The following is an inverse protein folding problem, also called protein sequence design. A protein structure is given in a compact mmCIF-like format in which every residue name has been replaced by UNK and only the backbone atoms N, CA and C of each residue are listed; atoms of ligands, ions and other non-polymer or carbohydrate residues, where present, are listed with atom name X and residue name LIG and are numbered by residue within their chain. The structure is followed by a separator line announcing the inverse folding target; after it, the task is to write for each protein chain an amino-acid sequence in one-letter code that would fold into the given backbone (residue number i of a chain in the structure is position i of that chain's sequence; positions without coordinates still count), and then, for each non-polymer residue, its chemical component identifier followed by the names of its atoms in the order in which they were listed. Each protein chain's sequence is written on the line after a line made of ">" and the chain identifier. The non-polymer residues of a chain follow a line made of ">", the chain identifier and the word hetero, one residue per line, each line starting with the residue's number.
data_IF_071720348388
#
_entry.id   IF_071720348388
#
_cell.length_a   1.000
_cell.length_b   1.000
_cell.length_c   1.000
_cell.angle_alpha   90.00
_cell.angle_beta   90.00
_cell.angle_gamma   90.00
#
_symmetry.space_group_name_H-M   'P 1'
#
loop_
_entity.id
_entity.type
_entity.pdbx_description
1 polymer ?
#
# COMPACT_ATOMS: atom_id res chain seq x y z
N UNK A 1 31.42 8.19 -33.76
CA UNK A 1 31.82 7.72 -32.36
C UNK A 1 31.07 8.23 -31.13
N UNK A 2 30.67 9.63 -31.32
CA UNK A 2 29.97 9.96 -30.75
C UNK A 2 28.12 10.13 -30.49
N UNK A 3 27.97 9.45 -30.91
CA UNK A 3 26.22 8.88 -31.18
C UNK A 3 26.19 7.78 -30.44
N UNK A 4 26.86 6.88 -30.49
CA UNK A 4 26.34 5.57 -29.95
C UNK A 4 26.99 5.75 -28.22
N UNK A 5 28.04 6.85 -27.57
CA UNK A 5 28.55 7.09 -26.49
C UNK A 5 27.33 7.80 -25.34
N UNK A 6 26.34 8.90 -26.67
CA UNK A 6 25.22 9.27 -25.83
C UNK A 6 23.89 8.59 -26.13
N UNK A 7 23.39 7.51 -26.54
CA UNK A 7 22.45 6.81 -26.64
C UNK A 7 22.96 5.79 -25.81
N UNK A 8 24.09 5.66 -25.10
CA UNK A 8 24.39 4.65 -24.10
C UNK A 8 24.53 5.25 -22.96
N UNK A 9 24.79 6.69 -22.75
CA UNK A 9 24.34 7.64 -21.17
C UNK A 9 22.78 7.84 -21.22
N UNK A 10 22.71 8.02 -22.66
CA UNK A 10 20.59 8.03 -22.49
C UNK A 10 19.53 6.67 -21.76
N UNK A 11 20.50 5.75 -21.94
CA UNK A 11 20.20 4.43 -21.61
C UNK A 11 20.38 4.37 -20.25
N UNK A 12 21.30 4.92 -19.41
CA UNK A 12 21.74 4.95 -18.30
C UNK A 12 20.75 5.29 -17.48
N UNK A 13 20.49 6.45 -17.92
CA UNK A 13 18.77 7.15 -17.57
C UNK A 13 17.89 7.08 -17.32
N UNK A 14 17.45 5.66 -18.07
CA UNK A 14 16.24 5.15 -18.16
C UNK A 14 16.24 4.02 -17.32
N UNK A 15 17.09 3.55 -16.09
CA UNK A 15 17.34 2.75 -15.67
C UNK A 15 16.26 2.74 -14.10
N UNK A 16 15.01 2.66 -15.05
CA UNK A 16 13.62 2.82 -14.02
C UNK A 16 13.87 1.50 -13.07
N UNK A 17 14.64 1.67 -11.77
CA UNK A 17 13.70 0.42 -10.71
C UNK A 17 12.47 0.28 -10.77
N UNK A 18 11.39 -0.82 -10.35
CA UNK A 18 10.58 -0.61 -10.11
C UNK A 18 10.17 -0.05 -8.91
N UNK A 19 9.77 1.42 -9.41
CA UNK A 19 9.58 2.50 -8.03
C UNK A 19 7.75 1.98 -7.32
N UNK A 20 8.45 1.75 -6.25
CA UNK A 20 7.42 1.16 -5.06
C UNK A 20 5.83 2.52 -5.17
N UNK A 21 5.36 2.05 -6.24
CA UNK A 21 4.44 3.84 -6.39
C UNK A 21 3.30 4.17 -5.08
N UNK A 22 3.38 2.76 -4.44
CA UNK A 22 2.21 2.31 -3.26
C UNK A 22 3.11 1.84 -2.28
N UNK A 23 3.83 2.58 -1.36
CA UNK A 23 4.64 2.00 -0.68
C UNK A 23 3.71 2.15 0.37
N UNK A 24 3.78 0.79 1.07
CA UNK A 24 2.53 0.45 2.74
C UNK A 24 3.60 0.16 3.96
N UNK A 25 3.69 0.70 4.89
CA UNK A 25 4.09 0.40 5.95
C UNK A 25 3.54 -0.19 7.36
N UNK A 26 3.43 -1.06 8.13
CA UNK A 26 2.91 -2.00 8.82
C UNK A 26 3.63 -1.78 10.23
N UNK A 27 3.11 -0.91 11.17
CA UNK A 27 3.61 -1.01 12.75
C UNK A 27 2.68 -1.34 13.50
N UNK A 28 3.24 -2.39 14.49
CA UNK A 28 2.82 -2.90 15.64
C UNK A 28 2.93 -2.58 16.92
N UNK A 29 2.10 -1.82 17.83
CA UNK A 29 2.16 -1.42 18.68
C UNK A 29 1.80 -2.74 19.70
N UNK A 30 2.44 -2.57 20.93
CA UNK A 30 1.66 -2.97 22.26
C UNK A 30 1.11 -2.53 23.25
N UNK A 31 -0.20 -2.27 23.64
CA UNK A 31 -1.04 -1.11 24.11
C UNK A 31 -1.48 -2.02 25.48
N UNK A 32 -1.57 -1.60 26.83
CA UNK A 32 -1.36 -1.81 28.13
C UNK A 32 -1.77 -3.38 28.30
N UNK A 33 -0.64 -4.36 27.90
CA UNK A 33 -0.30 -5.54 27.90
C UNK A 33 -1.75 -6.34 27.22
N UNK A 34 -2.52 -6.26 26.59
CA UNK A 34 -3.54 -6.53 26.41
C UNK A 34 -4.23 -6.64 24.82
N UNK A 35 -3.79 -5.68 24.15
CA UNK A 35 -4.28 -4.73 22.79
C UNK A 35 -3.03 -4.86 22.18
N UNK A 36 -3.10 -5.04 20.73
CA UNK A 36 -1.86 -4.54 19.81
C UNK A 36 -2.99 -3.59 18.95
N UNK A 37 -1.94 -2.38 18.51
CA UNK A 37 -2.47 -1.49 17.65
C UNK A 37 -1.51 -1.77 16.71
N UNK A 38 -2.61 -1.55 14.96
CA UNK A 38 -1.75 -1.98 14.03
C UNK A 38 -1.84 -1.05 13.65
N UNK A 39 -1.37 0.00 13.08
CA UNK A 39 -1.04 1.43 12.23
C UNK A 39 -0.49 1.18 10.62
N UNK A 40 -1.54 1.04 9.75
CA UNK A 40 -1.43 0.98 8.45
C UNK A 40 -0.71 2.37 7.49
N UNK A 41 0.35 2.58 7.16
CA UNK A 41 0.52 3.33 6.46
C UNK A 41 0.91 3.29 4.71
N UNK A 42 0.11 4.46 4.37
CA UNK A 42 0.25 4.38 2.34
C UNK A 42 0.82 5.84 1.93
N UNK A 43 1.97 5.47 1.44
CA UNK A 43 2.43 6.72 0.87
C UNK A 43 2.33 6.53 -0.75
N UNK A 44 1.85 7.86 -1.31
CA UNK A 44 1.61 7.67 -2.73
C UNK A 44 2.61 8.10 -3.47
N UNK A 45 3.82 7.43 -3.63
CA UNK A 45 5.04 8.22 -4.20
C UNK A 45 4.83 8.04 -6.19
N UNK A 46 3.84 7.48 -5.87
CA UNK A 46 3.40 7.79 -8.21
C UNK A 46 3.06 9.20 -8.25
N UNK A 47 3.26 9.14 -9.50
CA UNK A 47 2.82 11.20 -9.72
C UNK A 47 1.07 11.57 -10.22
N UNK A 48 0.47 10.44 -9.88
CA UNK A 48 -1.13 10.33 -9.75
C UNK A 48 -1.49 10.94 -8.47
N UNK A 49 -2.35 11.44 -8.84
CA UNK A 49 -3.68 11.62 -7.80
C UNK A 49 -4.57 10.82 -6.98
N UNK A 50 -4.64 10.21 -5.91
CA UNK A 50 -5.73 8.83 -5.72
C UNK A 50 -7.09 9.29 -5.00
N UNK A 51 -8.17 9.23 -5.25
CA UNK A 51 -9.38 9.75 -5.15
C UNK A 51 -9.95 8.52 -4.27
N UNK A 52 -9.87 7.27 -4.11
CA UNK A 52 -10.29 6.15 -3.24
C UNK A 52 -9.32 5.04 -3.34
N UNK A 53 -9.36 4.99 -2.10
CA UNK A 53 -7.98 3.89 -1.52
C UNK A 53 -8.60 2.85 -0.38
N UNK A 54 -8.88 1.58 -1.09
CA UNK A 54 -9.32 0.70 0.40
C UNK A 54 -7.98 -0.51 -0.30
N UNK A 55 -8.15 -1.43 0.97
CA UNK A 55 -7.32 -2.29 0.98
C UNK A 55 -7.88 -3.42 2.04
N UNK A 56 -7.04 -4.17 2.43
CA UNK A 56 -7.78 -5.46 3.39
C UNK A 56 -6.17 -5.78 4.03
N UNK A 57 -6.65 -6.01 5.13
CA UNK A 57 -5.68 -6.44 6.57
C UNK A 57 -6.03 -7.56 6.92
N UNK A 58 -4.92 -8.37 6.50
CA UNK A 58 -5.33 -10.12 6.71
C UNK A 58 -4.41 -10.14 8.77
N UNK A 59 -5.28 -10.69 9.21
CA UNK A 59 -4.47 -11.31 10.50
C UNK A 59 -4.13 -12.43 10.40
N UNK A 60 -2.91 -12.72 10.44
CA UNK A 60 -2.26 -14.80 10.12
C UNK A 60 -1.50 -14.91 11.37
N UNK A 61 -1.87 -16.32 11.95
CA UNK A 61 -1.30 -16.49 13.18
C UNK A 61 0.02 -17.21 12.65
N UNK A 62 0.16 -17.83 13.85
CA UNK A 62 2.18 -18.06 13.70
C UNK A 62 1.75 -19.63 12.48
N UNK A 63 1.05 -20.25 12.13
CA UNK A 63 0.46 -21.38 11.52
C UNK A 63 0.67 -21.44 9.65
N UNK A 64 0.44 -20.22 9.51
CA UNK A 64 0.27 -18.96 8.43
C UNK A 64 -1.27 -19.32 8.07
N UNK A 65 -2.02 -19.54 9.24
CA UNK A 65 -3.63 -19.44 8.80
C UNK A 65 -4.07 -18.26 8.97
N UNK A 66 -4.95 -17.59 7.70
CA UNK A 66 -5.78 -16.40 8.10
C UNK A 66 -7.02 -16.81 8.96
N UNK A 67 -6.64 -15.75 10.17
CA UNK A 67 -7.72 -15.89 11.32
C UNK A 67 -8.91 -14.86 11.23
N UNK A 68 -8.53 -13.57 10.05
CA UNK A 68 -9.56 -12.88 10.06
C UNK A 68 -9.37 -11.78 8.69
N UNK A 69 -9.49 -11.31 7.52
CA UNK A 69 -9.55 -10.30 7.25
C UNK A 69 -10.40 -9.06 7.08
N UNK A 70 -10.23 -8.32 7.18
CA UNK A 70 -10.52 -6.65 7.53
C UNK A 70 -10.47 -5.54 6.09
N UNK A 71 -11.59 -5.01 5.95
CA UNK A 71 -11.63 -4.52 5.17
C UNK A 71 -11.22 -2.81 5.41
N UNK A 72 -10.09 -1.88 5.00
CA UNK A 72 -9.61 -0.94 5.42
C UNK A 72 -9.92 0.07 4.26
N UNK A 73 -10.72 1.31 4.47
CA UNK A 73 -10.96 2.64 3.63
C UNK A 73 -10.05 2.94 4.26
N UNK A 74 -9.49 3.66 3.06
CA UNK A 74 -8.33 4.98 3.72
C UNK A 74 -8.67 6.29 2.92
N UNK A 75 -9.54 6.38 2.03
CA UNK A 75 -9.90 7.48 1.17
C UNK A 75 -11.27 7.53 0.35
N UNK A 76 -12.20 7.85 0.72
CA UNK A 76 -13.85 8.16 0.17
C UNK A 76 -13.48 9.37 -0.61
N UNK A 77 -14.17 8.98 -1.71
CA UNK A 77 -14.77 10.42 -3.10
C UNK A 77 -14.57 11.74 -1.98
N UNK A 78 -15.57 11.84 -1.08
CA UNK A 78 -15.30 13.46 -0.08
C UNK A 78 -14.50 13.70 0.41
N UNK A 79 -13.14 12.72 1.01
CA UNK A 79 -11.94 12.62 1.60
C UNK A 79 -11.15 13.76 1.05
N UNK A 80 -11.07 13.91 -0.65
CA UNK A 80 -10.66 14.54 -1.56
C UNK A 80 -9.28 13.96 -1.78
N UNK A 81 -8.65 14.02 -2.69
CA UNK A 81 -7.02 13.45 -3.32
C UNK A 81 -5.96 13.53 -2.52
N UNK A 82 -5.51 11.96 -2.27
CA UNK A 82 -4.09 11.76 -1.77
C UNK A 82 -2.97 12.27 -2.90
N UNK A 83 -2.63 13.16 -2.93
CA UNK A 83 -1.83 13.80 -4.02
C UNK A 83 -0.24 13.14 -3.74
N UNK A 84 0.98 13.06 -4.89
CA UNK A 84 1.93 12.29 -5.29
C UNK A 84 2.78 13.46 -3.82
N UNK A 85 3.34 12.29 -3.26
CA UNK A 85 4.35 12.75 -1.79
C UNK A 85 3.75 12.61 -0.51
N UNK A 86 2.43 12.62 -0.64
CA UNK A 86 1.28 12.85 0.71
C UNK A 86 1.26 11.19 1.42
N UNK A 87 0.85 11.00 2.48
CA UNK A 87 0.64 9.70 2.84
C UNK A 87 -0.91 10.03 4.05
N UNK A 88 -1.49 8.46 3.69
CA UNK A 88 -2.35 8.34 4.71
C UNK A 88 -2.61 7.06 5.95
N UNK A 89 -2.92 7.41 6.80
CA UNK A 89 -2.62 6.48 7.86
C UNK A 89 -4.15 5.91 8.77
N UNK A 90 -4.44 5.05 8.89
CA UNK A 90 -5.43 3.91 9.40
C UNK A 90 -4.95 3.07 10.42
N UNK A 91 -5.58 3.04 11.69
CA UNK A 91 -5.23 2.17 12.86
C UNK A 91 -6.47 0.65 12.81
N UNK A 92 -6.16 -0.26 13.55
CA UNK A 92 -7.03 -1.16 14.02
C UNK A 92 -6.57 -1.80 15.11
N UNK A 93 -7.64 -2.05 15.98
CA UNK A 93 -7.18 -2.76 17.42
C UNK A 93 -7.37 -4.33 17.68
N UNK A 94 -6.94 -4.73 17.66
CA UNK A 94 -6.83 -6.35 17.84
C UNK A 94 -6.63 -6.70 19.56
N UNK A 95 -6.99 -7.95 19.95
CA UNK A 95 -6.45 -8.60 21.41
C UNK A 95 -5.26 -9.03 20.95
N UNK A 96 -4.49 -8.48 22.05
CA UNK A 96 -2.90 -9.25 21.85
C UNK A 96 -3.16 -10.97 22.46
N UNK A 97 -2.58 -11.55 21.22
CA UNK A 97 -2.33 -12.91 22.07
C UNK A 97 -0.63 -13.26 22.45
N UNK A 98 -0.59 -13.63 23.72
CA UNK A 98 0.46 -13.40 24.31
C UNK A 98 1.87 -15.22 24.02
N UNK A 99 0.69 -16.18 23.24
CA UNK A 99 1.16 -16.94 23.55
C UNK A 99 2.37 -17.39 22.22
N UNK A 100 1.58 -16.91 20.97
CA UNK A 100 2.55 -16.43 19.87
C UNK A 100 2.19 -15.39 18.76
N UNK A 101 3.36 -14.65 18.54
CA UNK A 101 3.40 -13.85 17.58
C UNK A 101 2.61 -13.43 16.60
N UNK A 102 1.17 -13.29 16.37
CA UNK A 102 0.41 -13.00 15.16
C UNK A 102 0.95 -12.02 13.96
N UNK A 103 1.19 -12.44 12.84
CA UNK A 103 1.15 -11.32 11.94
C UNK A 103 0.54 -10.83 10.76
N UNK A 104 0.63 -9.58 10.75
CA UNK A 104 0.00 -8.75 9.98
C UNK A 104 -0.03 -8.42 8.60
N UNK A 105 -0.61 -8.82 7.22
CA UNK A 105 -0.34 -8.25 6.10
C UNK A 105 -1.32 -7.49 5.26
N UNK A 106 -0.88 -6.39 4.67
CA UNK A 106 -2.10 -5.27 4.32
C UNK A 106 -1.85 -5.50 2.39
N UNK A 107 -3.17 -5.65 1.87
CA UNK A 107 -3.09 -5.56 0.32
C UNK A 107 -3.83 -4.28 0.16
N UNK A 108 -3.60 -3.86 -0.96
CA UNK A 108 -4.49 -2.58 -1.44
C UNK A 108 -5.21 -3.41 -2.33
N UNK A 109 -6.60 -2.96 -2.21
CA UNK A 109 -7.72 -4.07 -3.10
C UNK A 109 -8.20 -3.21 -4.29
N UNK A 110 -8.57 -1.77 -3.75
CA UNK A 110 -8.96 -0.45 -5.20
C UNK A 110 -8.47 0.76 -4.91
N UNK A 111 -8.35 0.90 -5.92
CA UNK A 111 -7.73 2.52 -6.46
C UNK A 111 -7.89 3.15 -7.42
N UNK A 112 -8.52 4.36 -6.92
CA UNK A 112 -9.15 5.03 -8.21
C UNK A 112 -8.56 6.54 -8.05
N UNK A 113 -8.16 6.69 -9.55
CA UNK A 113 -7.65 7.96 -10.04
C UNK A 113 -8.76 9.22 -10.18
N UNK A 114 -8.47 10.59 -9.55
CA UNK A 114 -9.95 11.51 -10.29
C UNK A 114 -10.17 11.28 -11.83
N UNK A 115 -11.22 11.39 -12.11
CA UNK A 115 -11.95 11.41 -13.41
C UNK A 115 -11.59 10.52 -13.93
N UNK A 116 -11.66 9.20 -13.19
CA UNK A 116 -11.50 7.68 -14.00
C UNK A 116 -12.23 6.97 -13.40
N UNK A 117 -13.31 6.58 -14.41
CA UNK A 117 -14.02 5.31 -14.24
C UNK A 117 -13.91 4.32 -13.65
N UNK A 118 -12.62 3.55 -14.08
CA UNK A 118 -11.65 2.46 -13.96
C UNK A 118 -11.37 2.05 -12.31
N UNK A 119 -11.50 0.94 -11.75
CA UNK A 119 -11.04 0.46 -10.82
C UNK A 119 -10.11 -0.54 -10.95
N UNK A 120 -8.31 0.15 -10.00
CA UNK A 120 -6.96 -0.31 -10.77
C UNK A 120 -7.28 -1.05 -8.90
N UNK A 121 -5.94 -1.85 -8.64
CA UNK A 121 -5.69 -2.25 -7.55
C UNK A 121 -3.92 -2.19 -8.37
N UNK A 122 -3.11 -2.41 -6.60
CA UNK A 122 -1.93 -2.09 -6.94
C UNK A 122 -0.83 -3.78 -6.37
N UNK A 123 0.30 -4.06 -7.00
CA UNK A 123 1.29 -4.80 -6.79
C UNK A 123 2.47 -4.17 -6.76
N UNK A 124 3.65 -3.90 -6.17
CA UNK A 124 4.96 -3.76 -5.92
C UNK A 124 5.53 -4.07 -7.18
N UNK A 125 5.47 -5.75 -7.80
CA UNK A 125 5.91 -5.89 -8.89
C UNK A 125 5.77 -5.95 -9.87
N UNK A 126 4.99 -5.31 -10.62
CA UNK A 126 3.82 -5.01 -11.66
C UNK A 126 3.25 -3.46 -11.47
N UNK A 127 3.11 -2.72 -10.61
CA UNK A 127 2.20 -1.15 -10.28
C UNK A 127 0.89 -1.71 -10.62
N UNK A 128 0.40 -0.55 -10.94
CA UNK A 128 -1.00 -0.38 -10.75
C UNK A 128 -1.66 -1.12 -11.99
N UNK A 129 -2.98 -2.41 -11.95
CA UNK A 129 -2.99 -2.99 -12.74
C UNK A 129 -4.93 -2.69 -12.48
N UNK A 130 -5.96 -2.70 -14.02
CA UNK A 130 -6.71 -2.60 -13.99
C UNK A 130 -7.87 -3.86 -13.48
N UNK A 131 -8.80 -3.69 -12.73
CA UNK A 131 -9.78 -4.89 -12.44
C UNK A 131 -10.87 -5.02 -12.12
N UNK A 132 -11.63 -3.58 -13.05
CA UNK A 132 -13.11 -4.06 -13.58
C UNK A 132 -12.90 -4.12 -15.24
#
# INVERSE_FOLDING_TARGET
>A
MNILLFCLFLSALYSDEPKDLLAVDIRQRIMNDKQIRIVIQINNNSQRNISELDGFLLHINSKGDILSEKRITFLEPADGALQPKQSVSKDKVFSLNRRQPDRFEFYIAKVRFPNDYRVYTYHPAIGFYRVD
#
